data_IF_624009475146
#
_entry.id   IF_624009475146
#
_cell.length_a   1.000
_cell.length_b   1.000
_cell.length_c   1.000
_cell.angle_alpha   90.00
_cell.angle_beta   90.00
_cell.angle_gamma   90.00
#
_symmetry.space_group_name_H-M   'P 1'
#
loop_
_entity.id
_entity.type
_entity.pdbx_description
1 polymer ?
#
# COMPACT_ATOMS: atom_id res chain seq x y z
N UNK A 1 36.82 51.52 -51.27
CA UNK A 1 38.08 51.86 -50.52
C UNK A 1 38.32 51.39 -49.19
N UNK A 2 39.00 50.32 -49.70
CA UNK A 2 39.06 49.37 -48.08
C UNK A 2 38.09 48.51 -47.65
N UNK A 3 37.78 46.77 -48.59
CA UNK A 3 38.57 45.88 -48.67
C UNK A 3 39.10 45.31 -47.36
N UNK A 4 39.19 43.88 -47.22
CA UNK A 4 38.23 42.72 -47.86
C UNK A 4 38.15 42.14 -46.76
N UNK A 5 37.68 40.39 -46.60
CA UNK A 5 38.14 39.46 -47.20
C UNK A 5 36.57 38.26 -46.67
N UNK A 6 36.91 37.01 -48.09
CA UNK A 6 35.80 36.66 -48.20
C UNK A 6 36.82 35.14 -47.65
N UNK A 7 36.83 34.05 -47.05
CA UNK A 7 36.88 32.45 -47.08
C UNK A 7 36.06 31.16 -46.90
N UNK A 8 35.82 30.87 -47.63
CA UNK A 8 34.74 30.10 -47.14
C UNK A 8 35.20 28.22 -46.90
N UNK A 9 34.92 26.91 -46.95
CA UNK A 9 34.50 26.07 -46.07
C UNK A 9 35.26 25.39 -45.67
N UNK A 10 35.43 24.81 -43.83
CA UNK A 10 35.75 23.40 -44.35
C UNK A 10 34.88 22.50 -43.06
N UNK A 11 34.51 21.25 -43.15
CA UNK A 11 33.90 20.24 -42.24
C UNK A 11 34.45 20.05 -41.32
N UNK A 12 33.65 19.19 -40.18
CA UNK A 12 34.15 18.65 -38.87
C UNK A 12 33.93 19.07 -37.82
N UNK A 13 33.68 19.07 -36.56
CA UNK A 13 33.25 17.63 -35.75
C UNK A 13 32.00 17.38 -35.71
N UNK A 14 31.83 16.01 -35.77
CA UNK A 14 30.46 15.18 -35.09
C UNK A 14 30.39 15.10 -33.49
N UNK A 15 30.89 16.10 -32.66
CA UNK A 15 30.86 15.63 -31.41
C UNK A 15 30.72 16.42 -29.68
N UNK A 16 29.75 17.17 -30.16
CA UNK A 16 29.30 18.02 -29.09
C UNK A 16 27.52 17.81 -28.64
N UNK A 17 26.84 17.35 -29.43
CA UNK A 17 25.56 17.56 -29.35
C UNK A 17 25.03 15.85 -29.09
N UNK A 18 25.91 14.78 -28.85
CA UNK A 18 25.06 13.55 -28.03
C UNK A 18 25.91 12.93 -26.69
N UNK A 19 26.81 13.95 -26.59
CA UNK A 19 26.88 14.08 -24.77
C UNK A 19 26.20 14.51 -23.72
N UNK A 20 24.58 15.17 -24.43
CA UNK A 20 24.21 16.01 -23.63
C UNK A 20 23.07 14.94 -22.65
N UNK A 21 23.02 14.04 -23.91
CA UNK A 21 21.65 12.72 -24.03
C UNK A 21 21.59 11.61 -23.08
N UNK A 22 22.33 11.29 -22.27
CA UNK A 22 22.43 9.87 -21.94
C UNK A 22 23.01 10.33 -20.27
N UNK A 23 22.93 10.90 -19.48
CA UNK A 23 22.88 11.37 -18.06
C UNK A 23 21.72 11.52 -17.47
N UNK A 24 20.10 11.09 -17.88
CA UNK A 24 19.15 11.10 -16.95
C UNK A 24 18.40 9.82 -16.91
N UNK A 25 19.24 8.59 -16.96
CA UNK A 25 19.15 6.90 -16.23
C UNK A 25 19.60 6.76 -15.19
N UNK A 26 20.00 7.61 -14.17
CA UNK A 26 20.73 7.10 -12.92
C UNK A 26 19.76 8.02 -12.22
N UNK A 27 18.57 6.98 -11.17
CA UNK A 27 18.04 7.59 -10.23
C UNK A 27 18.67 6.90 -8.74
N UNK A 28 19.81 6.75 -8.14
CA UNK A 28 20.35 6.42 -7.24
C UNK A 28 19.51 6.54 -6.14
N UNK A 29 19.04 6.27 -4.97
CA UNK A 29 18.05 6.29 -3.88
C UNK A 29 19.53 6.56 -2.93
N UNK A 30 19.46 7.65 -2.55
CA UNK A 30 20.15 8.16 -1.44
C UNK A 30 18.91 8.15 -0.44
N UNK A 31 19.29 7.30 0.56
CA UNK A 31 18.38 7.29 2.06
C UNK A 31 19.16 8.21 2.67
N UNK A 32 18.57 9.66 2.98
CA UNK A 32 18.83 10.59 3.87
C UNK A 32 18.68 9.84 5.51
N UNK A 33 19.73 9.61 6.06
CA UNK A 33 20.07 9.13 7.61
C UNK A 33 19.54 10.85 8.11
N UNK A 34 18.21 10.79 8.84
CA UNK A 34 18.44 12.04 10.18
C UNK A 34 17.86 10.92 11.34
N UNK A 35 18.88 10.74 12.20
CA UNK A 35 19.06 10.46 13.53
C UNK A 35 17.74 11.02 14.15
N UNK A 36 16.66 10.27 14.45
CA UNK A 36 16.06 10.65 15.73
C UNK A 36 16.36 8.88 17.39
N UNK A 37 17.29 9.17 17.80
CA UNK A 37 17.29 8.54 18.98
C UNK A 37 16.36 8.51 20.10
N UNK A 38 16.32 7.16 19.33
CA UNK A 38 14.93 6.83 21.26
C UNK A 38 14.91 5.47 21.13
N UNK A 39 15.73 5.00 22.83
CA UNK A 39 15.82 4.02 23.24
C UNK A 39 14.93 3.08 22.77
N UNK A 40 15.72 1.58 22.34
CA UNK A 40 15.67 0.06 21.65
C UNK A 40 16.41 -0.31 22.96
N UNK A 41 15.15 -0.61 24.09
CA UNK A 41 15.61 -1.92 24.68
C UNK A 41 15.94 -3.39 23.86
N UNK A 42 17.35 -3.46 24.15
CA UNK A 42 17.90 -4.66 23.51
C UNK A 42 17.47 -5.82 23.87
N UNK A 43 16.51 -7.15 22.82
CA UNK A 43 16.34 -7.94 23.17
C UNK A 43 17.08 -8.94 22.62
N UNK A 44 17.73 -9.44 23.66
CA UNK A 44 18.64 -10.53 22.84
C UNK A 44 18.12 -11.57 21.67
N UNK A 45 18.93 -11.59 20.60
CA UNK A 45 18.60 -12.38 19.48
C UNK A 45 19.52 -13.47 19.81
N UNK A 46 19.19 -14.67 20.71
CA UNK A 46 19.45 -15.74 20.71
C UNK A 46 18.76 -16.32 19.65
N UNK A 47 20.13 -17.07 19.11
CA UNK A 47 19.95 -18.62 17.76
C UNK A 47 19.39 -19.05 18.74
N UNK A 48 18.44 -19.74 18.06
CA UNK A 48 17.74 -21.20 18.71
C UNK A 48 17.64 -22.20 17.31
N UNK A 49 18.83 -22.70 17.72
CA UNK A 49 18.95 -23.78 16.77
C UNK A 49 18.48 -25.09 17.39
N UNK A 50 17.02 -25.42 16.70
CA UNK A 50 16.31 -27.16 16.76
C UNK A 50 17.35 -28.24 16.46
N UNK A 51 17.58 -28.98 18.21
CA UNK A 51 18.41 -30.00 17.67
C UNK A 51 18.29 -31.26 16.94
N UNK A 52 17.31 -31.14 16.13
CA UNK A 52 17.09 -32.16 15.18
C UNK A 52 16.98 -31.75 13.56
N UNK A 53 17.07 -30.40 12.71
CA UNK A 53 17.07 -30.39 12.14
C UNK A 53 18.34 -29.12 11.82
N UNK A 54 19.17 -29.18 10.90
CA UNK A 54 19.89 -27.90 10.56
C UNK A 54 19.33 -26.56 10.03
N UNK A 55 18.13 -26.32 10.83
CA UNK A 55 17.61 -24.90 9.84
C UNK A 55 17.62 -23.78 11.02
N UNK A 56 18.52 -22.94 9.99
CA UNK A 56 18.63 -21.54 10.82
C UNK A 56 17.16 -20.62 10.87
N UNK A 57 16.86 -20.67 12.22
CA UNK A 57 15.28 -19.88 12.32
C UNK A 57 16.11 -18.37 12.30
N UNK A 58 15.02 -17.28 12.08
CA UNK A 58 15.01 -15.72 11.80
C UNK A 58 14.05 -15.08 12.34
N UNK A 59 14.06 -14.57 12.70
CA UNK A 59 12.71 -13.06 13.23
C UNK A 59 12.54 -12.54 11.65
N UNK A 60 11.22 -12.31 11.33
CA UNK A 60 10.89 -11.62 10.24
C UNK A 60 11.35 -9.91 11.41
N UNK A 61 11.87 -9.13 9.89
CA UNK A 61 12.21 -7.75 10.32
C UNK A 61 12.64 -7.05 8.99
N UNK A 62 12.44 -6.13 8.87
CA UNK A 62 12.26 -5.05 8.06
C UNK A 62 13.55 -5.67 6.04
N UNK A 63 12.57 -6.01 5.21
CA UNK A 63 13.66 -5.88 4.16
C UNK A 63 12.65 -7.76 4.06
N UNK A 64 11.96 -8.23 4.74
CA UNK A 64 11.28 -10.08 4.59
C UNK A 64 9.89 -10.08 4.57
N UNK A 65 9.30 -10.33 3.53
CA UNK A 65 8.09 -10.55 3.05
C UNK A 65 7.53 -11.12 2.12
N UNK A 66 6.71 -11.67 2.89
CA UNK A 66 5.93 -13.22 1.64
C UNK A 66 5.47 -12.87 0.75
N UNK A 67 4.80 -13.45 -0.32
CA UNK A 67 4.26 -12.91 -1.82
C UNK A 67 2.72 -12.60 -1.03
N UNK A 68 2.20 -13.56 -0.09
CA UNK A 68 0.93 -13.04 0.53
C UNK A 68 0.68 -11.67 1.19
N UNK A 69 1.69 -11.50 1.65
CA UNK A 69 1.90 -10.02 2.42
C UNK A 69 1.92 -9.00 1.40
N UNK A 70 2.94 -9.07 0.58
CA UNK A 70 3.21 -8.63 -0.48
C UNK A 70 1.46 -7.91 -1.63
N UNK A 71 0.53 -8.73 -1.70
CA UNK A 71 -0.64 -8.75 -2.24
C UNK A 71 -1.39 -7.85 -1.12
N UNK A 72 -1.09 -7.26 -0.09
CA UNK A 72 -1.99 -6.19 0.95
C UNK A 72 -0.92 -5.31 0.96
N UNK A 73 0.47 -5.48 1.48
CA UNK A 73 1.20 -4.42 1.26
C UNK A 73 1.28 -3.11 -0.01
N UNK A 74 1.34 -3.96 -0.90
CA UNK A 74 1.64 -3.28 -2.23
C UNK A 74 0.16 -2.26 -2.60
N UNK A 75 -0.63 -2.44 -2.14
CA UNK A 75 -1.97 -1.70 -2.04
C UNK A 75 -2.39 -0.82 -1.18
N UNK A 76 -1.19 -0.54 0.40
CA UNK A 76 -1.28 -0.07 1.24
C UNK A 76 -2.32 0.04 2.11
N UNK A 77 -2.67 -1.85 1.93
CA UNK A 77 -3.66 -2.55 3.26
C UNK A 77 -3.11 -2.70 4.72
N UNK A 78 -2.98 -2.29 5.51
CA UNK A 78 -2.12 -2.33 6.66
C UNK A 78 -3.24 -2.53 7.71
N UNK A 79 -4.00 -1.40 8.33
CA UNK A 79 -5.05 -1.22 8.57
C UNK A 79 -5.47 0.41 8.68
N UNK A 80 -6.94 -0.20 9.60
CA UNK A 80 -7.95 1.00 9.63
C UNK A 80 -7.12 2.49 10.64
N UNK A 81 -7.25 3.41 10.14
CA UNK A 81 -8.43 4.30 8.91
C UNK A 81 -7.47 4.17 8.04
N UNK A 82 -8.26 3.59 6.51
CA UNK A 82 -7.36 4.37 5.35
C UNK A 82 -7.43 5.37 4.57
N UNK A 83 -5.95 5.58 4.48
CA UNK A 83 -6.05 6.96 3.93
C UNK A 83 -4.44 7.00 3.02
N UNK A 84 -5.03 7.47 1.75
CA UNK A 84 -3.73 7.22 0.95
C UNK A 84 -4.28 8.57 -0.01
N UNK A 85 -2.76 9.05 -0.48
CA UNK A 85 -3.13 10.08 -1.58
C UNK A 85 -2.30 10.01 -3.08
N UNK A 86 -2.00 10.68 -3.64
CA UNK A 86 -0.62 10.31 -4.88
C UNK A 86 -0.54 11.35 -5.03
N UNK A 87 -0.38 12.82 -4.00
CA UNK A 87 -0.42 14.05 -4.49
C UNK A 87 1.53 13.98 -4.47
N UNK A 88 1.96 15.39 -5.26
CA UNK A 88 2.96 15.43 -4.91
C UNK A 88 4.04 15.91 -3.93
N UNK A 89 5.11 15.54 -3.54
CA UNK A 89 5.71 15.69 -1.89
C UNK A 89 5.91 17.25 -2.16
N UNK A 90 5.47 17.75 -0.98
CA UNK A 90 5.59 19.58 -0.46
C UNK A 90 4.68 20.26 -0.89
N UNK A 91 3.41 19.75 -1.49
CA UNK A 91 2.55 20.80 -1.92
C UNK A 91 1.58 20.94 -1.05
N UNK A 92 1.53 22.06 -0.65
CA UNK A 92 0.13 22.71 0.04
C UNK A 92 -0.83 23.25 -0.30
N UNK A 93 -2.46 23.50 0.28
CA UNK A 93 -3.45 23.74 -0.24
C UNK A 93 -2.82 24.99 0.01
N UNK A 94 -3.35 25.94 -0.98
CA UNK A 94 -3.29 27.42 -1.16
C UNK A 94 -3.96 28.08 -0.72
N UNK A 95 -5.75 27.43 -1.18
CA UNK A 95 -6.87 27.81 -0.88
C UNK A 95 -8.03 26.71 -1.01
N UNK A 96 -8.75 27.15 -0.05
CA UNK A 96 -9.52 26.32 0.40
C UNK A 96 -11.06 27.13 -0.08
N UNK A 97 -11.96 26.58 -1.07
CA UNK A 97 -13.32 27.10 -1.47
C UNK A 97 -14.66 26.45 -1.00
N UNK A 98 -15.16 26.56 -0.21
CA UNK A 98 -16.15 25.88 -0.09
C UNK A 98 -17.55 26.28 -0.74
N UNK A 99 -18.32 24.74 -1.70
CA UNK A 99 -19.38 25.15 -2.32
C UNK A 99 -20.89 24.58 -1.58
N UNK A 100 -20.37 24.76 -0.56
CA UNK A 100 -21.75 23.94 0.17
C UNK A 100 -22.21 22.93 -0.08
N UNK A 101 -23.17 21.94 0.30
CA UNK A 101 -23.88 20.65 0.42
C UNK A 101 -24.40 20.47 -1.05
N UNK A 102 -24.43 19.39 -1.41
CA UNK A 102 -25.71 18.94 -3.05
C UNK A 102 -25.52 17.46 -3.23
N UNK A 103 -26.55 17.25 -3.31
CA UNK A 103 -26.83 15.77 -3.80
C UNK A 103 -25.79 15.41 -4.86
N UNK A 104 -24.67 13.84 -4.97
CA UNK A 104 -23.62 13.51 -6.06
C UNK A 104 -24.52 12.30 -6.66
N UNK A 105 -24.45 12.60 -7.83
CA UNK A 105 -25.24 11.01 -8.82
C UNK A 105 -23.94 10.20 -9.59
N UNK A 106 -23.79 9.29 -9.16
CA UNK A 106 -22.54 8.04 -9.60
C UNK A 106 -23.09 7.00 -9.82
N UNK A 107 -23.82 7.31 -11.19
CA UNK A 107 -24.65 6.08 -12.00
C UNK A 107 -25.32 6.09 -11.27
N UNK A 108 -26.27 5.07 -11.35
CA UNK A 108 -27.64 4.93 -10.65
C UNK A 108 -27.38 5.19 -8.79
N UNK A 109 -26.70 5.84 -8.39
CA UNK A 109 -26.38 6.04 -7.55
C UNK A 109 -26.48 7.36 -6.96
N UNK A 110 -27.54 7.44 -5.97
CA UNK A 110 -27.02 9.29 -5.05
C UNK A 110 -27.08 9.13 -3.80
N UNK A 111 -25.82 10.12 -3.54
CA UNK A 111 -25.48 10.32 -2.71
C UNK A 111 -25.81 11.28 -2.14
N UNK A 112 -26.67 11.52 -1.02
CA UNK A 112 -27.12 12.54 -0.61
C UNK A 112 -26.54 13.57 0.40
N UNK A 113 -26.66 15.12 0.59
CA UNK A 113 -25.72 16.17 0.80
C UNK A 113 -24.85 15.89 1.63
N UNK A 114 -23.87 16.18 0.64
CA UNK A 114 -22.27 15.23 0.22
C UNK A 114 -21.72 17.09 0.31
N UNK A 115 -20.85 17.73 1.41
CA UNK A 115 -20.43 18.88 1.37
C UNK A 115 -19.57 19.10 0.67
N UNK A 116 -19.03 19.76 -0.30
CA UNK A 116 -17.98 19.68 -1.41
C UNK A 116 -17.13 21.43 -1.28
N UNK A 117 -16.38 21.41 -1.21
CA UNK A 117 -15.08 21.77 -1.31
C UNK A 117 -13.87 21.90 -2.84
N UNK A 118 -13.30 22.90 -3.12
CA UNK A 118 -12.60 23.10 -3.78
C UNK A 118 -10.74 23.40 -3.43
N UNK A 119 -10.04 22.81 -3.75
CA UNK A 119 -8.87 22.86 -2.72
C UNK A 119 -7.94 23.42 -4.10
N UNK A 120 -7.43 24.46 -3.88
CA UNK A 120 -6.32 24.97 -4.51
C UNK A 120 -5.04 24.71 -3.98
N UNK A 121 -4.17 24.25 -5.56
CA UNK A 121 -2.70 23.87 -5.05
C UNK A 121 -2.44 24.51 -6.31
N UNK A 122 -0.75 24.99 -6.04
CA UNK A 122 -0.09 25.31 -7.24
C UNK A 122 0.19 24.80 -8.30
N UNK A 123 -0.02 23.70 -8.75
CA UNK A 123 -0.30 23.51 -10.08
C UNK A 123 -1.41 22.43 -10.49
N UNK A 124 -2.40 22.74 -9.62
CA UNK A 124 -3.43 22.10 -10.00
C UNK A 124 -4.91 22.05 -8.78
N UNK A 125 -5.95 21.83 -8.89
CA UNK A 125 -7.01 21.92 -7.84
C UNK A 125 -7.18 20.47 -7.84
N UNK A 126 -8.28 19.97 -6.60
CA UNK A 126 -9.31 19.19 -6.33
C UNK A 126 -10.56 19.67 -5.99
N UNK A 127 -11.53 18.86 -6.29
CA UNK A 127 -12.60 18.73 -5.70
C UNK A 127 -12.66 17.56 -4.76
N UNK A 128 -12.97 18.03 -3.53
CA UNK A 128 -12.95 17.30 -2.30
C UNK A 128 -14.67 16.65 -1.96
N UNK A 129 -14.92 15.99 -2.07
CA UNK A 129 -16.67 15.08 -1.44
C UNK A 129 -16.26 14.73 -0.36
N UNK A 130 -17.11 15.68 0.72
CA UNK A 130 -17.08 15.04 2.14
C UNK A 130 -18.37 14.68 2.83
N UNK A 131 -18.60 13.50 3.28
CA UNK A 131 -19.59 12.66 3.99
C UNK A 131 -19.31 12.73 5.47
N UNK A 132 -20.45 12.40 6.25
CA UNK A 132 -19.81 11.32 7.60
C UNK A 132 -19.24 10.13 7.73
N UNK A 133 -18.27 9.49 6.49
CA UNK A 133 -18.40 8.25 6.67
C UNK A 133 -16.74 8.24 6.04
N UNK A 134 -16.72 9.65 4.68
CA UNK A 134 -15.25 9.39 4.04
C UNK A 134 -15.02 11.08 3.51
N UNK A 135 -13.67 10.94 3.07
CA UNK A 135 -13.68 12.14 2.19
C UNK A 135 -12.93 11.43 0.91
N UNK A 136 -13.32 12.48 -0.31
CA UNK A 136 -12.05 11.53 -1.60
C UNK A 136 -12.12 12.97 -2.64
N UNK A 137 -11.28 13.64 -3.02
CA UNK A 137 -10.82 14.30 -3.53
C UNK A 137 -10.33 13.88 -4.99
N UNK A 138 -10.44 14.27 -6.08
CA UNK A 138 -10.11 14.01 -7.34
C UNK A 138 -9.75 15.64 -7.66
N UNK A 139 -8.61 15.44 -8.55
CA UNK A 139 -8.37 16.23 -9.64
C UNK A 139 -9.08 16.84 -10.41
N UNK A 140 -9.38 18.40 -11.14
CA UNK A 140 -9.95 18.82 -11.70
C UNK A 140 -9.67 20.08 -12.19
N UNK A 141 -10.11 20.20 -13.24
CA UNK A 141 -10.29 21.67 -13.98
C UNK A 141 -11.50 22.45 -14.34
N UNK A 142 -12.08 23.88 -14.02
CA UNK A 142 -12.88 24.31 -14.59
C UNK A 142 -12.74 24.79 -16.60
N UNK A 143 -13.79 24.22 -17.19
CA UNK A 143 -14.03 23.97 -18.49
C UNK A 143 -15.25 25.03 -18.85
N UNK A 144 -14.95 26.41 -19.80
CA UNK A 144 -15.97 27.28 -20.16
C UNK A 144 -16.56 28.08 -19.11
N UNK A 145 -15.77 28.17 -17.99
CA UNK A 145 -16.07 28.94 -16.64
C UNK A 145 -17.21 28.40 -15.80
N UNK A 146 -17.56 27.46 -15.95
CA UNK A 146 -18.99 26.56 -15.71
C UNK A 146 -19.06 24.83 -15.65
N UNK A 147 -18.26 24.39 -16.03
CA UNK A 147 -18.27 22.85 -16.34
C UNK A 147 -17.19 22.47 -15.51
N UNK A 148 -16.93 21.89 -14.85
CA UNK A 148 -16.24 20.99 -14.07
C UNK A 148 -15.81 19.61 -14.57
N UNK A 149 -14.30 19.29 -15.06
CA UNK A 149 -14.01 18.24 -15.38
C UNK A 149 -12.90 17.73 -14.86
N UNK A 150 -12.51 15.97 -14.95
CA UNK A 150 -11.08 15.71 -14.59
C UNK A 150 -10.02 16.40 -15.04
N UNK A 151 -8.97 16.46 -14.35
CA UNK A 151 -7.70 17.02 -15.22
C UNK A 151 -6.13 17.05 -14.98
N UNK A 152 -6.37 15.31 -14.12
CA UNK A 152 -5.39 14.57 -13.68
C UNK A 152 -5.65 13.73 -13.09
N UNK A 153 -4.47 12.85 -12.87
CA UNK A 153 -4.61 11.41 -11.66
C UNK A 153 -4.62 11.66 -10.28
N UNK A 154 -4.58 12.93 -9.70
CA UNK A 154 -4.41 12.81 -8.79
C UNK A 154 -5.17 12.91 -7.54
N UNK A 155 -5.82 12.48 -6.73
CA UNK A 155 -6.30 11.99 -5.83
C UNK A 155 -5.62 11.90 -4.52
N UNK A 156 -7.45 11.89 -3.40
CA UNK A 156 -6.65 11.87 -1.82
C UNK A 156 -7.77 11.30 -1.30
N UNK A 157 -7.95 10.12 -0.46
CA UNK A 157 -9.12 10.16 0.23
C UNK A 157 -9.00 9.81 1.82
N UNK A 158 -9.46 9.43 3.06
CA UNK A 158 -9.51 9.25 3.86
C UNK A 158 -10.75 7.93 3.68
N UNK A 159 -11.34 6.83 4.27
CA UNK A 159 -12.22 6.00 4.66
C UNK A 159 -12.36 6.03 6.58
N UNK A 160 -13.09 6.87 7.04
CA UNK A 160 -12.95 6.77 8.29
C UNK A 160 -13.15 5.76 9.30
N UNK A 161 -12.61 5.99 10.34
CA UNK A 161 -12.85 4.82 11.30
C UNK A 161 -14.41 4.87 12.02
N UNK A 162 -15.04 3.75 12.51
CA UNK A 162 -16.16 3.20 13.28
C UNK A 162 -17.35 3.00 12.43
N UNK A 163 -16.77 2.66 11.10
CA UNK A 163 -18.58 1.94 10.40
C UNK A 163 -18.46 0.85 10.93
N UNK A 164 -19.67 0.32 10.70
CA UNK A 164 -20.59 -0.65 10.69
C UNK A 164 -19.76 -1.32 9.46
N UNK A 165 -20.23 -2.43 9.37
CA UNK A 165 -19.21 -3.31 8.09
C UNK A 165 -20.28 -3.01 7.38
N UNK A 166 -21.92 -3.47 6.89
CA UNK A 166 -22.19 -2.92 5.66
C UNK A 166 -22.45 -1.70 4.69
N UNK A 167 -21.64 -0.45 5.96
CA UNK A 167 -21.64 0.67 6.02
C UNK A 167 -19.95 1.07 5.18
N UNK A 168 -19.01 0.42 5.72
CA UNK A 168 -18.02 0.15 5.29
C UNK A 168 -18.21 -0.59 4.00
N UNK A 169 -18.68 -1.74 3.40
CA UNK A 169 -18.85 -2.34 2.21
C UNK A 169 -19.24 -1.27 1.23
N UNK A 170 -20.15 -0.66 1.52
CA UNK A 170 -21.30 0.60 0.79
C UNK A 170 -20.16 1.68 0.24
N UNK A 171 -20.01 2.19 0.99
CA UNK A 171 -18.36 2.96 0.91
C UNK A 171 -17.36 2.38 0.34
N UNK A 172 -16.73 1.29 0.22
CA UNK A 172 -15.82 0.78 -0.84
C UNK A 172 -16.43 0.72 -1.93
N UNK A 173 -17.75 -0.09 -2.38
CA UNK A 173 -18.81 0.06 -3.90
C UNK A 173 -18.82 1.35 -3.89
N UNK A 174 -18.67 2.54 -3.44
CA UNK A 174 -19.10 3.78 -3.79
C UNK A 174 -17.48 4.57 -4.47
N UNK A 175 -16.23 4.06 -4.01
CA UNK A 175 -14.73 4.18 -4.45
C UNK A 175 -14.61 3.49 -5.18
N UNK A 176 -15.16 2.07 -5.33
CA UNK A 176 -14.75 1.03 -6.67
C UNK A 176 -15.59 1.61 -7.71
N UNK A 177 -17.24 2.55 -7.94
CA UNK A 177 -17.77 2.76 -9.07
C UNK A 177 -16.99 4.11 -9.50
N UNK A 178 -16.27 5.08 -8.64
CA UNK A 178 -16.00 6.01 -8.62
C UNK A 178 -14.85 5.58 -9.95
N UNK A 179 -13.62 4.51 -9.05
CA UNK A 179 -12.78 4.47 -9.72
C UNK A 179 -12.61 3.25 -11.10
N UNK A 180 -13.50 3.08 -11.30
CA UNK A 180 -14.11 2.28 -12.50
C UNK A 180 -14.41 3.05 -13.67
N UNK A 181 -14.62 4.42 -13.02
CA UNK A 181 -14.65 5.83 -14.23
C UNK A 181 -16.25 5.68 -14.21
N UNK A 182 -17.00 5.63 -13.71
CA UNK A 182 -18.56 6.06 -13.72
C UNK A 182 -18.08 7.21 -13.27
N UNK A 183 -19.59 8.02 -14.23
CA UNK A 183 -19.74 9.18 -14.42
C UNK A 183 -20.08 9.88 -13.07
N UNK A 184 -19.59 10.80 -12.28
CA UNK A 184 -20.21 11.05 -11.28
C UNK A 184 -20.46 12.81 -11.44
N UNK A 185 -21.73 13.42 -11.31
CA UNK A 185 -22.55 14.52 -11.82
C UNK A 185 -23.27 15.22 -10.40
N UNK A 186 -23.45 16.40 -10.25
CA UNK A 186 -23.64 17.21 -9.62
C UNK A 186 -23.78 18.35 -10.55
N UNK A 187 -24.84 18.89 -9.59
CA UNK A 187 -24.95 20.57 -9.67
C UNK A 187 -25.39 21.69 -8.78
N UNK A 188 -24.19 22.97 -8.70
CA UNK A 188 -24.09 23.79 -7.77
C UNK A 188 -24.21 25.08 -7.83
N UNK A 189 -24.78 26.04 -7.98
CA UNK A 189 -25.34 27.23 -8.45
C UNK A 189 -25.59 27.05 -9.39
N UNK A 190 -24.34 28.23 -10.62
CA UNK A 190 -24.02 27.71 -12.19
C UNK A 190 -23.08 26.89 -12.41
N UNK A 191 -22.56 26.15 -11.33
CA UNK A 191 -21.47 25.03 -11.64
C UNK A 191 -21.96 23.59 -12.11
N UNK A 192 -22.14 23.05 -13.17
CA UNK A 192 -21.90 21.79 -13.60
C UNK A 192 -21.02 20.96 -13.30
N UNK A 193 -20.86 19.55 -12.37
CA UNK A 193 -19.96 18.64 -12.76
C UNK A 193 -20.00 17.21 -13.59
N UNK A 194 -19.10 16.54 -14.31
CA UNK A 194 -19.13 15.84 -15.23
C UNK A 194 -17.62 15.30 -15.23
N UNK A 195 -17.38 14.10 -13.70
CA UNK A 195 -16.16 13.88 -13.61
C UNK A 195 -16.00 12.38 -13.63
N UNK A 196 -15.23 12.41 -14.38
CA UNK A 196 -14.72 10.55 -14.78
C UNK A 196 -13.39 10.16 -14.06
N UNK A 197 -13.10 9.84 -13.48
CA UNK A 197 -11.82 9.19 -12.92
C UNK A 197 -11.74 8.04 -12.61
N UNK A 198 -10.91 7.04 -13.65
CA UNK A 198 -10.35 6.26 -13.66
C UNK A 198 -9.32 5.60 -12.66
N UNK A 199 -8.78 4.46 -12.13
CA UNK A 199 -8.11 3.76 -11.46
C UNK A 199 -7.96 2.55 -11.24
N UNK A 200 -7.53 1.71 -12.14
CA UNK A 200 -7.62 -0.07 -11.84
C UNK A 200 -6.96 -0.38 -10.67
N UNK A 201 -5.94 0.30 -10.33
CA UNK A 201 -5.38 -0.26 -8.90
C UNK A 201 -6.14 -0.15 -7.78
N UNK A 202 -6.92 1.20 -7.51
CA UNK A 202 -7.52 1.67 -6.54
C UNK A 202 -9.44 0.49 -6.51
N UNK A 203 -9.58 0.55 -7.64
CA UNK A 203 -10.60 -0.82 -8.19
C UNK A 203 -10.16 -1.98 -7.00
N UNK A 204 -9.43 -2.33 -7.54
CA UNK A 204 -8.08 -4.13 -6.81
C UNK A 204 -8.65 -3.48 -5.44
N UNK A 205 -8.22 -2.51 -5.27
CA UNK A 205 -8.11 -2.12 -3.59
C UNK A 205 -9.17 -2.18 -2.92
N UNK A 206 -9.93 -1.29 -3.29
CA UNK A 206 -11.52 -1.79 -2.76
C UNK A 206 -12.47 -2.98 -2.93
N UNK A 207 -12.24 -4.00 -3.90
CA UNK A 207 -12.54 -5.02 -4.15
C UNK A 207 -11.58 -6.06 -2.98
N UNK A 208 -10.27 -5.95 -2.96
CA UNK A 208 -9.45 -6.52 -1.72
C UNK A 208 -10.42 -6.55 0.13
N UNK A 209 -10.71 -4.99 0.22
CA UNK A 209 -11.23 -4.35 1.07
C UNK A 209 -12.57 -4.79 1.59
N UNK A 210 -13.63 -5.22 0.62
CA UNK A 210 -15.11 -5.98 0.62
C UNK A 210 -14.83 -7.62 1.04
N UNK A 211 -13.41 -8.40 0.08
CA UNK A 211 -13.34 -9.20 0.41
C UNK A 211 -12.68 -9.57 2.12
N UNK A 212 -11.68 -8.60 2.57
CA UNK A 212 -11.50 -8.57 3.98
C UNK A 212 -12.58 -8.29 4.67
N UNK A 213 -13.60 -7.87 4.90
CA UNK A 213 -14.84 -7.51 5.17
C UNK A 213 -15.75 -8.83 5.68
N UNK A 214 -16.06 -9.18 4.77
CA UNK A 214 -17.07 -10.57 4.35
C UNK A 214 -15.59 -11.51 5.08
N UNK A 215 -14.75 -11.84 4.95
CA UNK A 215 -13.52 -12.81 5.66
C UNK A 215 -13.53 -12.66 7.33
N UNK A 216 -13.64 -11.42 7.32
CA UNK A 216 -13.58 -10.81 9.04
C UNK A 216 -14.62 -10.86 9.60
N UNK A 217 -16.34 -10.91 9.14
CA UNK A 217 -17.31 -11.49 9.66
C UNK A 217 -17.63 -12.84 9.67
N UNK A 218 -16.77 -13.86 8.43
CA UNK A 218 -16.86 -15.20 8.54
C UNK A 218 -16.16 -15.56 9.98
N UNK A 219 -15.04 -15.35 9.75
CA UNK A 219 -14.19 -15.59 10.82
C UNK A 219 -14.66 -15.60 12.36
N UNK A 220 -15.29 -14.36 12.75
CA UNK A 220 -16.29 -14.18 13.47
C UNK A 220 -17.07 -14.55 14.42
N UNK A 221 -17.82 -15.59 13.35
CA UNK A 221 -18.84 -16.35 13.16
C UNK A 221 -18.28 -18.10 13.55
N UNK A 222 -17.61 -18.44 13.04
CA UNK A 222 -16.75 -19.39 13.25
C UNK A 222 -15.72 -19.60 14.13
N UNK A 223 -15.19 -18.30 14.66
CA UNK A 223 -15.23 -18.39 16.30
C UNK A 223 -16.24 -18.42 17.36
N UNK A 224 -17.82 -18.57 16.94
CA UNK A 224 -18.59 -18.50 17.81
C UNK A 224 -18.62 -17.22 18.76
N UNK A 225 -17.74 -15.71 18.48
CA UNK A 225 -17.96 -14.89 18.79
C UNK A 225 -19.37 -13.94 18.94
N UNK A 226 -19.80 -13.60 20.19
CA UNK A 226 -21.44 -13.38 19.75
C UNK A 226 -21.17 -11.87 19.68
N UNK A 227 -20.35 -11.06 20.08
CA UNK A 227 -20.07 -9.83 20.00
C UNK A 227 -18.69 -9.41 19.58
N UNK A 228 -18.47 -8.95 18.43
CA UNK A 228 -17.44 -8.04 17.89
C UNK A 228 -17.54 -7.29 17.90
N UNK A 229 -16.24 -6.24 17.51
CA UNK A 229 -16.27 -5.04 17.03
C UNK A 229 -16.46 -5.07 15.43
N UNK A 230 -16.81 -3.99 14.93
CA UNK A 230 -16.61 -3.85 13.24
C UNK A 230 -15.11 -3.84 12.78
N UNK A 231 -15.09 -4.20 11.80
CA UNK A 231 -13.85 -4.81 11.17
C UNK A 231 -12.81 -3.31 11.11
N UNK A 232 -13.43 -1.87 10.84
CA UNK A 232 -13.02 -0.85 11.08
C UNK A 232 -12.29 -0.30 12.31
N UNK A 233 -12.90 -1.11 13.20
CA UNK A 233 -12.76 -0.69 14.68
C UNK A 233 -11.82 -1.50 15.78
N UNK A 234 -11.70 -3.26 14.70
CA UNK A 234 -10.81 -4.22 15.38
C UNK A 234 -9.51 -3.91 15.40
N UNK A 235 -8.56 -3.26 15.01
CA UNK A 235 -7.30 -2.93 15.30
C UNK A 235 -6.54 -4.28 14.53
N UNK A 236 -7.13 -4.96 14.06
CA UNK A 236 -6.46 -6.24 13.40
C UNK A 236 -5.90 -5.93 11.47
N UNK A 237 -5.03 -6.48 11.47
CA UNK A 237 -4.24 -5.86 10.47
C UNK A 237 -4.78 -7.14 9.15
N UNK A 238 -5.00 -6.14 8.06
CA UNK A 238 -5.65 -7.32 6.58
C UNK A 238 -4.26 -8.52 6.36
N UNK A 239 -3.21 -8.04 6.05
CA UNK A 239 -2.43 -9.65 6.39
C UNK A 239 -2.88 -10.42 7.20
N UNK A 240 -2.96 -10.07 8.96
CA UNK A 240 -3.09 -10.97 10.06
C UNK A 240 -4.44 -11.39 9.67
N UNK A 241 -5.58 -10.75 9.46
CA UNK A 241 -6.56 -11.45 9.14
C UNK A 241 -7.01 -12.49 8.17
N UNK A 242 -6.03 -12.24 7.10
CA UNK A 242 -5.90 -13.29 6.00
C UNK A 242 -5.41 -14.68 6.54
N UNK A 243 -4.58 -14.28 7.31
CA UNK A 243 -3.89 -15.73 8.15
C UNK A 243 -4.60 -16.18 9.14
N UNK A 244 -5.30 -15.83 9.65
CA UNK A 244 -6.61 -16.05 11.01
C UNK A 244 -7.50 -16.87 9.94
N UNK A 245 -7.95 -16.49 9.11
CA UNK A 245 -9.44 -16.87 8.16
C UNK A 245 -8.62 -18.41 7.86
N UNK A 246 -7.49 -18.35 6.78
CA UNK A 246 -6.87 -19.41 6.21
C UNK A 246 -6.63 -20.65 7.43
N UNK A 247 -6.34 -20.18 8.86
CA UNK A 247 -6.31 -21.12 10.20
C UNK A 247 -7.45 -22.01 10.21
N UNK A 248 -8.23 -20.80 10.58
CA UNK A 248 -9.90 -21.15 10.86
C UNK A 248 -10.50 -21.98 10.34
N UNK A 249 -10.44 -22.05 8.75
CA UNK A 249 -10.62 -22.69 7.53
C UNK A 249 -9.77 -24.00 7.39
N UNK A 250 -8.49 -24.66 8.48
CA UNK A 250 -7.69 -25.34 8.18
C UNK A 250 -6.39 -25.39 7.44
N UNK A 251 -7.05 -24.37 6.39
CA UNK A 251 -5.29 -23.96 5.54
C UNK A 251 -4.32 -23.78 6.35
N UNK A 252 -3.95 -24.79 6.61
CA UNK A 252 -2.38 -24.62 7.62
C UNK A 252 -0.93 -24.44 7.72
N UNK A 253 -1.25 -24.65 5.60
CA UNK A 253 0.32 -24.63 5.25
C UNK A 253 -0.10 -24.26 3.68
N UNK A 254 0.65 -23.33 3.57
CA UNK A 254 0.19 -22.30 2.22
C UNK A 254 1.50 -22.45 1.59
N UNK A 255 1.83 -22.92 -0.05
CA UNK A 255 2.75 -22.57 -0.77
C UNK A 255 2.61 -20.96 -1.40
N UNK A 256 3.73 -20.76 -0.95
CA UNK A 256 3.96 -19.20 -1.59
C UNK A 256 5.51 -19.05 -2.25
N UNK A 257 5.84 -17.74 -1.86
CA UNK A 257 7.44 -17.30 -2.12
C UNK A 257 7.51 -16.35 -1.53
N UNK A 258 8.87 -15.40 -0.84
CA UNK A 258 9.18 -14.79 -0.22
C UNK A 258 10.89 -13.93 -0.71
N UNK A 259 10.28 -12.47 -0.24
CA UNK A 259 11.84 -11.80 -0.71
C UNK A 259 12.21 -11.31 0.82
N UNK A 260 13.79 -11.38 0.59
CA UNK A 260 14.60 -11.39 1.54
C UNK A 260 15.52 -10.27 1.46
N UNK A 261 15.89 -9.45 2.19
CA UNK A 261 17.42 -8.80 2.32
C UNK A 261 17.51 -8.91 3.65
N UNK A 262 18.77 -9.44 4.24
CA UNK A 262 19.37 -9.06 5.63
C UNK A 262 20.65 -9.43 5.54
N UNK A 263 21.15 -8.28 6.72
CA UNK A 263 22.73 -8.45 6.82
C UNK A 263 23.04 -9.87 7.90
N UNK A 264 24.15 -10.74 7.39
CA UNK A 264 24.01 -12.26 8.03
C UNK A 264 24.86 -12.06 8.82
N UNK A 265 23.38 -11.83 10.21
CA UNK A 265 24.44 -12.05 11.34
C UNK A 265 24.10 -13.58 11.96
N UNK A 266 23.62 -14.53 11.13
CA UNK A 266 23.17 -15.48 11.78
C UNK A 266 24.08 -16.31 10.97
N UNK A 267 25.35 -16.04 10.33
CA UNK A 267 26.24 -16.94 9.44
C UNK A 267 25.63 -17.97 8.64
N UNK A 268 25.17 -17.39 7.72
CA UNK A 268 24.31 -18.30 6.91
C UNK A 268 25.20 -18.67 5.45
N UNK A 269 25.71 -19.73 5.59
CA UNK A 269 26.33 -20.01 4.10
C UNK A 269 25.50 -20.92 3.08
N UNK A 270 26.02 -20.91 2.00
CA UNK A 270 25.29 -21.62 0.76
C UNK A 270 25.01 -23.07 1.51
N UNK A 271 23.97 -23.63 0.92
CA UNK A 271 23.88 -25.18 1.72
C UNK A 271 22.51 -24.95 2.78
N UNK A 272 22.82 -23.75 3.62
CA UNK A 272 22.02 -23.50 4.61
C UNK A 272 20.37 -23.60 4.24
N UNK A 273 19.72 -23.95 5.21
CA UNK A 273 17.84 -24.33 5.13
C UNK A 273 17.59 -22.88 6.49
N UNK A 274 17.02 -22.30 5.85
CA UNK A 274 16.03 -21.04 6.74
C UNK A 274 14.88 -21.51 6.51
N UNK A 275 14.41 -20.71 8.19
CA UNK A 275 12.42 -20.29 8.25
C UNK A 275 12.92 -19.45 8.64
N UNK A 276 11.79 -18.45 8.37
CA UNK A 276 11.66 -16.73 8.91
C UNK A 276 9.98 -16.78 10.20
N UNK A 277 10.87 -16.68 11.28
CA UNK A 277 9.19 -16.57 11.74
C UNK A 277 8.57 -15.35 12.66
N UNK A 278 7.18 -14.84 12.63
CA UNK A 278 6.63 -14.05 13.17
C UNK A 278 5.34 -14.61 13.94
N UNK A 279 5.52 -13.87 14.72
CA UNK A 279 4.16 -13.93 15.60
C UNK A 279 2.89 -12.55 15.03
N UNK A 280 2.06 -12.97 15.28
CA UNK A 280 1.05 -11.92 14.41
C UNK A 280 -0.43 -11.99 16.18
N UNK A 281 0.02 -10.61 17.26
CA UNK A 281 -0.55 -10.57 18.31
C UNK A 281 -2.49 -10.44 17.58
N UNK A 282 -3.05 -11.25 18.05
CA UNK A 282 -4.98 -10.98 17.55
C UNK A 282 -5.72 -10.16 18.63
N UNK A 283 -5.54 -9.11 18.80
CA UNK A 283 -6.41 -8.41 20.01
C UNK A 283 -8.01 -8.54 19.89
N UNK A 284 -8.36 -10.12 19.64
CA UNK A 284 -9.87 -10.04 19.52
C UNK A 284 -10.89 -10.70 20.85
N UNK A 285 -11.37 -9.70 21.31
CA UNK A 285 -12.21 -9.88 22.52
C UNK A 285 -12.54 -11.83 22.34
N UNK A 286 -12.43 -12.61 23.27
CA UNK A 286 -12.39 -13.92 23.70
C UNK A 286 -12.04 -14.74 23.32
N UNK A 287 -10.60 -14.08 22.66
CA UNK A 287 -9.71 -14.98 22.10
C UNK A 287 -7.82 -14.90 22.60
N UNK A 288 -7.91 -16.16 23.35
CA UNK A 288 -6.76 -16.57 24.04
C UNK A 288 -5.67 -17.36 23.29
N UNK A 289 -5.15 -16.89 22.25
CA UNK A 289 -4.11 -17.04 21.19
C UNK A 289 -4.16 -16.37 20.10
N UNK A 290 -2.50 -16.35 20.17
CA UNK A 290 -1.68 -15.27 19.47
C UNK A 290 -1.50 -16.62 17.73
N UNK A 291 -1.42 -15.63 16.78
CA UNK A 291 -1.40 -16.95 15.38
C UNK A 291 0.25 -16.61 15.08
N UNK A 292 0.96 -18.10 15.10
CA UNK A 292 2.82 -17.81 14.77
C UNK A 292 2.71 -18.24 13.10
N UNK A 293 3.40 -17.65 12.34
CA UNK A 293 3.58 -17.75 10.97
C UNK A 293 4.83 -17.98 11.00
N UNK A 294 5.14 -19.26 10.67
CA UNK A 294 6.73 -19.80 9.70
C UNK A 294 6.82 -20.08 8.97
N UNK A 295 7.78 -19.60 8.15
CA UNK A 295 7.72 -19.35 6.55
C UNK A 295 9.67 -20.63 6.09
N UNK A 296 9.70 -21.40 5.67
CA UNK A 296 10.63 -22.22 5.56
C UNK A 296 10.89 -22.25 3.85
N UNK A 297 11.59 -22.07 4.03
CA UNK A 297 12.84 -22.08 1.99
C UNK A 297 12.70 -23.89 1.63
N UNK A 298 12.17 -23.59 0.65
CA UNK A 298 11.79 -25.23 -0.19
C UNK A 298 13.55 -25.84 -0.36
N UNK A 299 14.38 -24.18 -1.10
CA UNK A 299 15.67 -24.84 -1.61
C UNK A 299 16.58 -24.52 -0.41
N UNK A 300 17.42 -24.54 -0.53
CA UNK A 300 18.90 -24.24 0.94
C UNK A 300 19.34 -22.95 0.11
N UNK A 301 20.36 -22.13 0.64
CA UNK A 301 20.72 -21.18 0.04
C UNK A 301 21.91 -21.11 -0.92
N UNK A 302 21.58 -20.42 -1.95
CA UNK A 302 22.74 -20.73 -3.30
C UNK A 302 24.05 -19.87 -3.11
N UNK A 303 24.28 -19.63 -3.76
CA UNK A 303 26.28 -19.22 -3.80
C UNK A 303 25.93 -17.76 -3.91
N UNK A 304 24.79 -17.64 -4.86
CA UNK A 304 24.05 -15.88 -5.90
C UNK A 304 23.56 -15.66 -4.89
N UNK A 305 22.80 -16.10 -3.78
CA UNK A 305 22.04 -15.65 -2.91
C UNK A 305 22.86 -14.84 -1.20
N UNK A 306 24.04 -14.83 -1.46
CA UNK A 306 24.66 -14.17 -0.99
C UNK A 306 26.26 -13.44 -1.48
N UNK A 307 25.46 -12.18 -0.97
CA UNK A 307 26.58 -10.89 -1.04
C UNK A 307 28.03 -11.20 -0.02
N UNK A 308 29.28 -11.12 -0.23
CA UNK A 308 30.41 -11.79 0.77
C UNK A 308 30.85 -10.18 0.78
N UNK A 309 30.82 -9.16 -0.23
CA UNK A 309 31.78 -8.21 0.18
C UNK A 309 30.40 -7.16 0.94
N UNK A 310 29.62 -7.18 0.73
CA UNK A 310 28.59 -6.65 1.84
C UNK A 310 27.56 -7.26 2.77
N UNK A 311 28.24 -8.17 2.95
CA UNK A 311 27.75 -9.50 4.18
C UNK A 311 26.28 -9.66 4.26
N UNK A 312 25.54 -9.70 2.99
CA UNK A 312 24.25 -9.69 2.87
C UNK A 312 23.87 -10.98 2.57
N UNK A 313 22.88 -11.78 3.10
CA UNK A 313 21.90 -12.67 2.42
C UNK A 313 20.55 -12.03 2.24
N UNK A 314 20.17 -12.73 0.28
CA UNK A 314 19.03 -12.25 0.10
C UNK A 314 18.57 -13.09 -1.09
N UNK A 315 16.93 -13.31 -1.04
CA UNK A 315 16.13 -14.13 -1.95
C UNK A 315 15.29 -13.28 -2.61
N UNK A 316 14.90 -13.41 -3.67
CA UNK A 316 14.16 -12.62 -4.32
C UNK A 316 13.25 -13.65 -5.16
N UNK A 317 11.50 -13.76 -4.43
CA UNK A 317 10.60 -14.83 -5.00
C UNK A 317 11.02 -16.24 -4.84
N UNK A 318 11.74 -16.33 -3.86
CA UNK A 318 12.22 -17.89 -3.61
C UNK A 318 11.14 -18.65 -3.09
N UNK A 319 11.28 -19.69 -3.43
CA UNK A 319 9.96 -20.57 -3.19
C UNK A 319 9.93 -20.85 -1.34
N UNK A 320 8.71 -21.01 -0.86
CA UNK A 320 8.46 -21.15 0.36
C UNK A 320 7.32 -21.78 0.91
N UNK A 321 7.13 -22.58 2.30
CA UNK A 321 6.10 -23.01 2.62
C UNK A 321 5.82 -22.57 4.32
N UNK A 322 4.81 -21.74 3.80
CA UNK A 322 4.12 -20.80 4.98
C UNK A 322 3.64 -21.78 6.34
N UNK A 323 3.76 -22.06 7.09
CA UNK A 323 3.31 -23.00 8.21
C UNK A 323 2.64 -21.61 9.63
N UNK A 324 0.90 -22.04 9.55
CA UNK A 324 0.35 -21.54 10.53
C UNK A 324 0.21 -22.21 11.95
N UNK A 325 0.59 -21.97 13.24
CA UNK A 325 -0.18 -22.65 14.28
C UNK A 325 -0.17 -21.62 15.15
N UNK A 326 -0.86 -21.81 16.49
CA UNK A 326 -1.23 -21.13 17.58
C UNK A 326 0.09 -21.10 18.71
N UNK A 327 -0.30 -19.97 19.51
CA UNK A 327 0.67 -19.94 20.23
C UNK A 327 -0.37 -19.33 21.95
N UNK A 328 -0.74 -19.87 22.92
CA UNK A 328 -1.72 -19.26 24.21
C UNK A 328 -1.31 -18.03 24.62
N UNK A 329 -1.77 -17.26 24.63
CA UNK A 329 -2.02 -16.02 25.40
C UNK A 329 -1.32 -16.52 27.27
N UNK A 330 -0.64 -16.22 27.45
CA UNK A 330 -0.33 -16.20 29.03
C UNK A 330 -1.06 -15.10 30.02
#
# INVERSE_FOLDING_TARGET
MVVPEESTPKNTTTSEIKESTNNILKLDYTLSTKDEITSTNEIENKILKNSDSDIIEIPFIKGIETGLEISYTSLKLKEFPLKENNLPLYEDIIENISLNSCNLNINNLTLFNVNIRVLNYKKFKLIEFKTREFKLALSIQLFDDKTIRKAGDYFSYEIFSKLKDIRLIAVANIFKLIFSGEVITFNINDLVAEIQFENPIQVHKFDKIIESVKKYEETMKLLHISKWRNFSEASIKFYTLHLLHNYINNIRSIDTWINFKLYNKYNIKPGDKISFTRIHELNIRGFNYNLKEEVSIKSSISNTEIDNEKNFVFGYRKIVNLKLTTIQKY
#
